data_IF_751971850094
#
_entry.id   IF_751971850094
#
_cell.length_a   1.000
_cell.length_b   1.000
_cell.length_c   1.000
_cell.angle_alpha   90.00
_cell.angle_beta   90.00
_cell.angle_gamma   90.00
#
_symmetry.space_group_name_H-M   'P 1'
#
loop_
_entity.id
_entity.type
_entity.pdbx_description
1 polymer ?
#
# COMPACT_ATOMS: atom_id res chain seq x y z
N UNK A 1 11.46 -42.38 -23.72
CA UNK A 1 11.46 -42.01 -22.00
C UNK A 1 12.72 -43.11 -21.69
N UNK A 2 13.61 -42.74 -21.50
CA UNK A 2 15.17 -43.20 -20.90
C UNK A 2 14.88 -44.23 -20.48
N UNK A 3 15.57 -45.19 -20.17
CA UNK A 3 15.28 -46.42 -19.37
C UNK A 3 16.01 -46.49 -17.97
N UNK A 4 17.10 -45.88 -17.86
CA UNK A 4 17.35 -45.15 -16.34
C UNK A 4 15.36 -44.55 -15.52
N UNK A 5 14.73 -43.81 -16.69
CA UNK A 5 13.79 -43.56 -15.87
C UNK A 5 13.09 -44.53 -15.41
N UNK A 6 12.69 -45.41 -16.52
CA UNK A 6 11.77 -47.02 -16.30
C UNK A 6 12.59 -47.94 -15.16
N UNK A 7 13.52 -47.73 -14.63
CA UNK A 7 14.38 -48.45 -13.88
C UNK A 7 14.06 -48.21 -12.43
N UNK A 8 14.18 -46.86 -12.25
CA UNK A 8 13.91 -46.23 -11.01
C UNK A 8 12.69 -46.47 -10.55
N UNK A 9 11.50 -46.40 -11.53
CA UNK A 9 9.96 -46.48 -11.36
C UNK A 9 9.79 -47.89 -10.92
N UNK A 10 10.11 -48.56 -11.35
CA UNK A 10 10.54 -50.28 -10.55
C UNK A 10 10.89 -50.05 -9.81
N UNK A 11 11.73 -49.63 -9.49
CA UNK A 11 12.93 -50.17 -7.98
C UNK A 11 12.20 -48.92 -6.47
N UNK A 12 11.34 -48.11 -7.29
CA UNK A 12 10.12 -47.44 -6.23
C UNK A 12 8.94 -48.29 -6.15
N UNK A 13 8.47 -48.89 -7.07
CA UNK A 13 7.42 -50.02 -6.58
C UNK A 13 7.95 -51.18 -6.04
N UNK A 14 9.03 -51.28 -6.20
CA UNK A 14 9.13 -52.89 -5.54
C UNK A 14 9.46 -52.99 -3.87
N UNK A 15 10.09 -51.31 -3.47
CA UNK A 15 10.72 -51.54 -1.92
C UNK A 15 9.42 -50.56 -1.40
N UNK A 16 8.77 -51.18 -0.32
CA UNK A 16 7.53 -51.56 0.60
C UNK A 16 8.11 -50.55 1.44
N UNK A 17 9.56 -50.44 1.83
CA UNK A 17 9.94 -49.43 3.05
C UNK A 17 9.67 -47.89 2.73
N UNK A 18 10.35 -47.82 1.48
CA UNK A 18 10.18 -46.57 0.90
C UNK A 18 8.97 -45.62 0.75
N UNK A 19 7.40 -46.59 0.37
CA UNK A 19 6.68 -46.22 1.06
C UNK A 19 6.13 -45.58 2.28
N UNK A 20 6.63 -46.66 3.54
CA UNK A 20 6.42 -46.17 5.01
C UNK A 20 6.88 -45.00 5.29
N UNK A 21 8.71 -45.03 4.74
CA UNK A 21 9.69 -44.14 5.28
C UNK A 21 8.43 -42.00 4.35
N UNK A 22 8.24 -42.04 3.16
CA UNK A 22 7.66 -41.30 2.57
C UNK A 22 5.99 -40.85 3.26
N UNK A 23 5.52 -41.65 4.01
CA UNK A 23 3.95 -41.56 4.49
C UNK A 23 4.23 -41.49 5.84
N UNK A 24 5.07 -41.50 6.57
CA UNK A 24 5.79 -41.31 8.04
C UNK A 24 6.58 -40.35 8.09
N UNK A 25 7.01 -39.81 7.11
CA UNK A 25 7.69 -38.67 6.78
C UNK A 25 6.56 -37.33 6.99
N UNK A 26 5.79 -37.51 5.81
CA UNK A 26 4.62 -36.93 5.29
C UNK A 26 3.48 -36.38 6.72
N UNK A 27 3.40 -37.50 7.08
CA UNK A 27 2.40 -37.23 8.69
C UNK A 27 3.31 -37.00 9.88
N UNK A 28 4.69 -36.90 10.05
CA UNK A 28 5.19 -35.92 10.67
C UNK A 28 5.61 -34.67 10.60
N UNK A 29 5.64 -34.09 9.37
CA UNK A 29 5.84 -32.86 8.73
C UNK A 29 4.24 -32.42 8.92
N UNK A 30 3.69 -33.15 8.45
CA UNK A 30 2.18 -32.54 9.31
C UNK A 30 1.55 -32.48 10.45
N UNK A 31 1.97 -33.26 11.49
CA UNK A 31 1.99 -32.44 12.37
C UNK A 31 2.52 -31.82 13.11
N UNK A 32 4.21 -31.69 12.72
CA UNK A 32 5.01 -30.35 13.32
C UNK A 32 4.42 -29.22 12.99
N UNK A 33 4.49 -29.26 11.78
CA UNK A 33 4.16 -27.78 10.76
C UNK A 33 2.50 -27.10 10.91
N UNK A 34 1.40 -28.47 11.07
CA UNK A 34 0.68 -28.03 11.28
C UNK A 34 0.37 -27.61 12.69
N UNK A 35 0.96 -27.82 13.67
CA UNK A 35 1.12 -27.60 15.38
C UNK A 35 1.29 -26.48 15.29
N UNK A 36 2.51 -25.44 14.48
CA UNK A 36 3.00 -24.53 14.50
C UNK A 36 2.60 -23.54 13.76
N UNK A 37 1.91 -24.03 12.62
CA UNK A 37 0.71 -22.93 12.13
C UNK A 37 -0.34 -22.92 12.95
N UNK A 38 -0.96 -23.89 13.96
CA UNK A 38 -1.97 -23.38 15.11
C UNK A 38 -1.62 -22.68 15.99
N UNK A 39 -0.32 -22.82 16.57
CA UNK A 39 0.33 -21.87 17.65
C UNK A 39 0.83 -20.40 17.20
N UNK A 40 0.59 -20.03 15.65
CA UNK A 40 0.89 -18.68 15.35
C UNK A 40 -0.38 -18.34 15.88
N UNK A 41 -1.45 -18.12 16.09
CA UNK A 41 -2.81 -17.77 16.17
C UNK A 41 -3.46 -16.85 15.53
N UNK A 42 -3.36 -17.90 14.04
CA UNK A 42 -3.85 -17.09 12.83
C UNK A 42 -5.24 -16.88 12.59
N UNK A 43 -5.83 -16.15 11.72
CA UNK A 43 -7.14 -16.12 11.61
C UNK A 43 -7.35 -17.56 11.29
N UNK A 44 -8.63 -18.36 11.61
CA UNK A 44 -9.07 -19.64 11.49
C UNK A 44 -9.00 -20.07 10.12
N UNK A 45 -9.70 -19.73 9.03
CA UNK A 45 -10.02 -19.77 7.93
C UNK A 45 -8.86 -19.50 7.16
N UNK A 46 -7.87 -18.99 7.30
CA UNK A 46 -6.36 -18.96 6.82
C UNK A 46 -5.89 -20.33 7.55
N UNK A 47 -5.69 -20.28 8.71
CA UNK A 47 -5.35 -21.45 9.18
C UNK A 47 -5.84 -23.09 8.57
N UNK A 48 -7.06 -23.52 8.49
CA UNK A 48 -7.61 -24.32 7.60
C UNK A 48 -7.30 -24.31 6.76
N UNK A 49 -7.56 -23.51 5.98
CA UNK A 49 -6.61 -23.71 4.56
C UNK A 49 -5.27 -23.98 4.32
N UNK A 50 -4.34 -23.75 5.11
CA UNK A 50 -2.68 -23.85 5.13
C UNK A 50 -2.73 -25.38 5.31
N UNK A 51 -3.52 -25.90 6.67
CA UNK A 51 -3.52 -27.19 7.05
C UNK A 51 -4.32 -28.32 5.44
N UNK A 52 -5.52 -27.97 5.37
CA UNK A 52 -5.92 -28.40 4.39
C UNK A 52 -5.26 -28.42 3.11
N UNK A 53 -4.52 -27.69 2.82
CA UNK A 53 -3.40 -27.84 2.01
C UNK A 53 -1.87 -28.36 1.73
N UNK A 54 -1.87 -28.50 3.42
CA UNK A 54 -0.63 -29.16 3.51
C UNK A 54 -0.80 -30.58 3.09
N UNK A 55 -2.18 -31.08 3.70
CA UNK A 55 -2.67 -32.73 4.07
C UNK A 55 -3.20 -33.18 2.29
N UNK A 56 -3.69 -32.39 1.35
CA UNK A 56 -4.22 -32.39 0.05
C UNK A 56 -3.02 -32.56 -0.76
N UNK A 57 -2.01 -31.59 -0.25
CA UNK A 57 -0.37 -32.08 -1.46
C UNK A 57 0.76 -32.39 -0.61
N UNK A 58 0.67 -33.86 -0.32
CA UNK A 58 2.13 -33.84 -0.09
C UNK A 58 3.38 -33.49 -0.50
N UNK A 59 4.64 -32.71 0.09
CA UNK A 59 5.46 -32.13 0.10
C UNK A 59 5.39 -31.26 -0.81
N UNK A 60 4.35 -31.17 -1.63
CA UNK A 60 4.22 -29.97 -2.58
C UNK A 60 3.28 -28.88 -1.69
N UNK A 61 2.43 -29.09 -1.01
CA UNK A 61 1.98 -28.32 0.08
C UNK A 61 2.85 -27.65 0.97
N UNK A 62 4.66 -28.41 1.22
CA UNK A 62 5.09 -27.76 2.37
C UNK A 62 6.07 -26.65 1.30
N UNK A 63 5.97 -27.16 0.10
CA UNK A 63 6.71 -26.21 -1.24
C UNK A 63 6.04 -25.02 -1.74
N UNK A 64 4.56 -24.78 -1.54
CA UNK A 64 3.92 -23.92 -1.42
C UNK A 64 3.46 -23.10 0.48
N UNK A 65 3.80 -23.98 0.77
CA UNK A 65 4.11 -23.01 2.53
C UNK A 65 5.00 -22.43 2.71
N UNK A 66 6.21 -23.04 1.85
CA UNK A 66 7.46 -22.41 2.10
C UNK A 66 7.90 -20.96 1.51
N UNK A 67 7.15 -21.02 0.03
CA UNK A 67 7.07 -19.38 -0.66
C UNK A 67 5.98 -18.40 -0.14
N UNK A 68 4.71 -19.11 -0.39
CA UNK A 68 3.79 -18.49 0.04
C UNK A 68 3.21 -18.21 1.50
N UNK A 69 3.56 -19.20 2.28
CA UNK A 69 3.40 -19.18 3.74
C UNK A 69 3.82 -17.51 4.44
N UNK A 70 2.61 -17.27 5.42
CA UNK A 70 2.74 -15.91 6.14
C UNK A 70 4.25 -15.59 6.70
N UNK A 71 4.77 -14.27 6.08
CA UNK A 71 5.92 -14.12 6.97
C UNK A 71 5.78 -12.64 8.04
N UNK A 72 6.56 -12.77 9.27
CA UNK A 72 6.86 -11.53 9.82
C UNK A 72 8.02 -11.10 9.90
N UNK A 73 8.03 -10.20 9.93
CA UNK A 73 9.32 -9.05 9.57
C UNK A 73 9.53 -8.48 11.21
N UNK A 74 10.15 -8.65 12.14
CA UNK A 74 10.56 -7.83 13.24
C UNK A 74 12.06 -7.30 12.99
N UNK A 75 11.29 -5.70 12.51
CA UNK A 75 12.86 -4.79 12.95
C UNK A 75 12.73 -4.32 13.55
N UNK A 76 14.20 -4.56 14.41
CA UNK A 76 14.70 -3.49 15.17
C UNK A 76 14.50 -2.31 15.97
N UNK A 77 13.17 -2.30 16.01
CA UNK A 77 12.80 -1.39 17.00
C UNK A 77 13.70 -0.64 17.94
N UNK A 78 13.98 -1.04 18.25
CA UNK A 78 14.14 -0.50 19.57
C UNK A 78 15.76 0.70 19.88
N UNK A 79 16.29 0.95 18.33
CA UNK A 79 16.77 2.69 18.18
C UNK A 79 16.26 4.13 17.72
N UNK A 80 14.84 3.97 17.72
CA UNK A 80 14.34 4.53 17.10
C UNK A 80 12.89 5.00 18.02
N UNK A 81 12.30 4.71 18.77
CA UNK A 81 11.69 5.30 20.06
C UNK A 81 12.13 6.79 20.29
N UNK A 82 13.55 7.24 20.25
CA UNK A 82 14.10 8.25 21.31
C UNK A 82 13.81 9.19 20.05
N UNK A 83 13.95 9.00 18.46
CA UNK A 83 13.50 10.27 17.97
C UNK A 83 12.22 10.48 17.96
N UNK A 84 11.57 9.54 17.41
CA UNK A 84 10.04 9.65 17.14
C UNK A 84 9.42 10.15 18.64
N UNK A 85 10.01 9.98 20.28
CA UNK A 85 9.92 10.63 21.18
C UNK A 85 10.24 12.20 21.43
N UNK A 86 11.06 12.95 20.24
CA UNK A 86 11.68 14.18 20.12
C UNK A 86 11.10 15.11 19.30
N UNK A 87 9.44 14.23 18.02
CA UNK A 87 9.63 14.86 17.31
C UNK A 87 8.54 16.24 17.82
N UNK A 88 8.22 17.16 17.57
CA UNK A 88 7.31 18.29 18.20
C UNK A 88 5.65 17.17 17.76
N UNK A 89 5.14 17.58 18.59
CA UNK A 89 4.07 17.13 18.76
C UNK A 89 3.03 18.27 18.69
N UNK A 90 2.12 18.82 17.34
CA UNK A 90 1.13 19.72 17.65
C UNK A 90 -0.47 19.30 17.92
N UNK A 91 -1.02 20.14 18.41
CA UNK A 91 -2.22 20.07 19.22
C UNK A 91 -3.25 19.28 18.31
N UNK A 92 -3.83 18.76 18.48
CA UNK A 92 -5.34 18.10 17.46
C UNK A 92 -6.56 18.78 17.96
N UNK A 93 -7.41 18.92 16.84
CA UNK A 93 -8.78 19.63 16.51
C UNK A 93 -9.19 19.30 18.08
N UNK A 94 -10.30 20.45 18.01
CA UNK A 94 -10.70 20.15 19.50
C UNK A 94 -12.18 19.20 19.44
N UNK A 95 -12.85 18.48 18.47
CA UNK A 95 -13.59 17.84 18.20
C UNK A 95 -13.13 16.61 18.59
N UNK A 96 -14.27 15.58 19.46
CA UNK A 96 -14.18 14.39 20.20
C UNK A 96 -13.30 13.34 19.30
N UNK A 97 -13.86 13.42 18.25
CA UNK A 97 -13.53 12.15 16.74
C UNK A 97 -11.74 12.38 16.83
N UNK A 98 -11.68 13.76 16.61
CA UNK A 98 -10.19 13.92 16.07
C UNK A 98 -9.36 13.60 16.71
N UNK A 99 -9.36 13.75 18.24
CA UNK A 99 -8.97 13.55 19.79
C UNK A 99 -8.37 11.92 19.33
N UNK A 100 -10.03 11.39 19.20
CA UNK A 100 -9.61 9.78 19.26
C UNK A 100 -9.12 9.03 17.99
N UNK A 101 -8.97 9.68 16.83
CA UNK A 101 -8.36 9.38 15.62
C UNK A 101 -6.78 9.68 15.92
N UNK A 102 -6.37 10.84 15.76
CA UNK A 102 -4.89 10.92 16.70
C UNK A 102 -4.21 9.81 17.54
N UNK A 103 -5.23 10.15 18.69
CA UNK A 103 -4.63 8.77 19.80
C UNK A 103 -4.30 7.86 18.96
N UNK A 104 -5.71 6.83 18.75
CA UNK A 104 -5.53 5.88 17.58
C UNK A 104 -4.23 5.47 16.64
N UNK A 105 -3.96 7.02 15.84
CA UNK A 105 -2.73 7.13 15.14
C UNK A 105 -1.54 6.94 15.89
N UNK A 106 -1.70 7.50 17.20
CA UNK A 106 -0.09 8.02 17.53
C UNK A 106 0.09 6.44 18.58
N UNK A 107 -0.96 5.88 18.69
CA UNK A 107 -0.72 4.31 19.90
C UNK A 107 -0.57 3.64 19.08
N UNK A 108 -0.53 3.63 17.94
CA UNK A 108 -0.55 2.35 16.73
C UNK A 108 1.15 2.98 15.95
N UNK A 109 1.60 4.02 15.88
CA UNK A 109 2.74 4.53 14.58
C UNK A 109 3.35 5.33 15.49
N UNK A 110 3.75 5.34 17.02
CA UNK A 110 4.19 6.08 17.63
C UNK A 110 4.61 7.65 16.76
N UNK A 111 3.62 7.88 15.58
CA UNK A 111 4.35 9.23 15.02
C UNK A 111 2.85 10.44 15.57
N UNK A 112 4.33 11.46 15.86
CA UNK A 112 2.65 12.28 16.66
C UNK A 112 2.04 13.47 15.69
N UNK A 113 1.20 13.69 16.26
CA UNK A 113 0.00 14.87 15.43
C UNK A 113 0.93 16.16 15.01
N UNK A 114 0.73 16.17 13.67
CA UNK A 114 1.69 17.61 12.95
C UNK A 114 0.59 17.97 12.05
N UNK A 115 1.10 19.47 11.63
CA UNK A 115 0.34 20.79 11.18
C UNK A 115 1.13 20.31 9.49
N UNK A 116 0.26 21.05 8.24
CA UNK A 116 0.79 21.39 7.28
C UNK A 116 0.56 22.89 7.10
N UNK A 117 1.63 23.88 6.45
CA UNK A 117 1.12 25.10 5.96
C UNK A 117 0.83 25.08 4.48
N UNK A 118 0.86 24.60 3.71
CA UNK A 118 0.17 24.26 2.58
C UNK A 118 0.02 22.69 2.15
N UNK A 119 -1.32 22.48 1.54
CA UNK A 119 -1.04 20.87 1.31
C UNK A 119 -2.48 21.14 -0.61
N UNK A 120 -1.61 20.58 -1.17
CA UNK A 120 -2.28 20.43 -2.64
C UNK A 120 -2.44 19.32 -3.01
N UNK A 121 -3.48 18.81 -3.75
CA UNK A 121 -4.22 17.95 -4.35
C UNK A 121 -3.76 17.97 -5.68
N UNK A 122 -2.46 17.16 -6.19
CA UNK A 122 -2.17 17.12 -7.33
C UNK A 122 -2.73 16.02 -8.03
N UNK A 123 -3.54 16.30 -9.40
CA UNK A 123 -4.38 15.27 -9.87
C UNK A 123 -4.32 14.98 -11.13
N UNK A 124 -3.77 13.80 -10.94
CA UNK A 124 -2.91 12.75 -12.05
C UNK A 124 -1.47 12.93 -12.36
N UNK A 125 -0.97 12.01 -13.20
CA UNK A 125 0.44 12.63 -13.41
C UNK A 125 1.06 13.68 -13.87
N UNK A 126 0.47 14.53 -14.79
CA UNK A 126 1.47 16.01 -15.67
C UNK A 126 1.26 16.23 -14.50
N UNK A 127 0.23 16.86 -13.36
CA UNK A 127 0.66 17.77 -12.41
C UNK A 127 1.69 17.09 -10.83
N UNK A 128 1.27 15.98 -11.30
CA UNK A 128 2.38 15.27 -10.19
C UNK A 128 3.68 15.48 -10.70
N UNK A 129 4.35 15.54 -11.52
CA UNK A 129 5.97 15.32 -12.18
C UNK A 129 6.07 16.72 -13.14
N UNK A 130 5.20 17.66 -12.55
CA UNK A 130 5.65 19.24 -13.19
C UNK A 130 6.04 19.65 -12.06
N UNK A 131 5.37 19.57 -10.81
CA UNK A 131 5.16 20.08 -9.35
C UNK A 131 6.63 19.49 -8.60
N UNK A 132 6.97 18.14 -8.93
CA UNK A 132 7.74 17.20 -8.66
C UNK A 132 9.27 17.45 -9.12
N UNK A 133 8.96 18.10 -10.36
CA UNK A 133 11.14 17.75 -11.25
C UNK A 133 10.53 19.07 -10.64
N UNK A 134 10.30 20.35 -10.77
CA UNK A 134 10.48 22.15 -10.17
C UNK A 134 10.36 21.86 -8.50
N UNK A 135 10.25 21.07 -7.90
CA UNK A 135 10.58 20.69 -6.86
C UNK A 135 12.10 20.16 -5.96
N UNK A 136 12.57 19.49 -7.52
CA UNK A 136 13.95 19.06 -7.60
C UNK A 136 14.96 19.72 -7.78
N UNK A 137 14.40 20.42 -9.05
CA UNK A 137 15.18 21.67 -9.85
C UNK A 137 15.87 22.46 -8.57
N UNK A 138 14.73 23.13 -7.84
CA UNK A 138 15.19 23.87 -6.77
C UNK A 138 15.65 23.80 -5.53
N UNK A 139 15.85 22.09 -5.72
CA UNK A 139 16.63 21.61 -4.51
C UNK A 139 18.26 22.18 -3.88
N UNK A 140 18.15 22.24 -2.87
CA UNK A 140 20.01 23.19 -2.07
C UNK A 140 20.16 22.25 -1.38
N UNK A 141 19.68 21.42 -0.89
CA UNK A 141 20.45 20.44 0.47
C UNK A 141 20.24 18.88 -0.44
N UNK A 142 19.17 18.77 -0.03
CA UNK A 142 18.91 17.14 0.13
C UNK A 142 18.15 16.85 -1.24
N UNK A 143 17.67 15.55 -1.66
CA UNK A 143 16.61 15.21 -2.08
C UNK A 143 16.58 13.72 -1.73
N UNK A 144 14.98 13.30 -1.29
CA UNK A 144 15.18 11.83 -0.53
C UNK A 144 13.89 11.13 -1.11
N UNK A 145 14.08 9.88 -2.06
CA UNK A 145 12.90 9.28 -2.76
C UNK A 145 12.76 8.08 -2.49
N UNK A 146 11.53 7.54 -2.36
CA UNK A 146 11.19 6.39 -1.75
C UNK A 146 10.07 6.09 -2.69
N UNK A 147 10.42 4.84 -3.88
CA UNK A 147 9.10 4.72 -4.73
C UNK A 147 9.25 2.95 -5.13
N UNK A 148 7.68 2.44 -5.13
CA UNK A 148 7.07 1.29 -5.56
C UNK A 148 7.63 0.91 -7.13
N UNK A 149 6.73 1.71 -7.98
CA UNK A 149 7.85 1.54 -9.32
C UNK A 149 7.79 2.55 -9.90
N UNK A 150 9.32 2.46 -10.24
CA UNK A 150 9.75 3.57 -11.56
C UNK A 150 10.42 2.76 -12.17
N UNK A 151 10.14 3.12 -13.77
CA UNK A 151 9.95 2.53 -14.94
C UNK A 151 11.14 3.30 -15.84
N UNK A 152 12.30 2.77 -16.09
CA UNK A 152 12.97 3.31 -17.46
C UNK A 152 12.52 3.91 -18.39
N UNK A 153 11.20 4.37 -18.97
CA UNK A 153 10.75 5.37 -19.60
C UNK A 153 11.16 7.06 -19.70
N UNK A 154 10.26 7.32 -20.39
CA UNK A 154 10.41 8.86 -20.41
C UNK A 154 10.50 9.71 -19.01
N UNK A 155 9.50 9.26 -18.67
CA UNK A 155 8.96 10.04 -16.88
C UNK A 155 10.20 9.60 -16.17
N UNK A 156 10.57 8.21 -15.63
CA UNK A 156 11.88 7.51 -15.12
C UNK A 156 12.87 8.55 -15.68
N UNK A 157 13.25 8.45 -16.82
CA UNK A 157 14.63 9.30 -17.23
C UNK A 157 14.79 10.73 -17.32
N UNK A 158 13.27 11.62 -17.01
CA UNK A 158 13.45 12.79 -16.95
C UNK A 158 13.53 13.25 -15.20
N UNK A 159 13.08 12.50 -14.16
CA UNK A 159 13.06 12.36 -13.04
C UNK A 159 15.06 12.02 -12.68
N UNK A 160 15.66 10.87 -13.59
CA UNK A 160 16.53 10.59 -13.09
C UNK A 160 17.91 11.85 -13.72
N UNK A 161 17.14 12.36 -14.79
CA UNK A 161 17.92 13.28 -15.29
C UNK A 161 17.95 14.51 -14.46
N UNK A 162 17.14 15.27 -13.93
CA UNK A 162 16.96 16.70 -12.55
C UNK A 162 17.41 15.54 -11.56
N UNK A 163 17.35 14.26 -10.92
CA UNK A 163 18.38 14.26 -9.74
C UNK A 163 19.86 13.92 -10.26
N UNK A 164 19.98 13.50 -11.45
CA UNK A 164 21.34 13.64 -11.61
C UNK A 164 22.43 15.06 -11.48
N UNK A 165 21.21 16.16 -11.89
CA UNK A 165 22.06 17.49 -12.08
C UNK A 165 22.11 18.16 -10.63
N UNK A 166 21.20 17.83 -9.69
CA UNK A 166 20.81 18.16 -8.30
C UNK A 166 22.11 17.35 -7.92
N UNK A 167 22.57 16.11 -7.93
CA UNK A 167 23.70 15.46 -7.55
C UNK A 167 24.74 16.00 -7.87
N UNK A 168 25.00 16.80 -9.48
CA UNK A 168 26.09 17.57 -9.74
C UNK A 168 26.53 18.71 -9.12
N UNK A 169 25.39 19.56 -8.91
CA UNK A 169 25.56 20.57 -7.97
C UNK A 169 25.54 20.88 -6.65
N UNK A 170 25.76 19.18 -6.16
CA UNK A 170 26.43 19.05 -4.40
C UNK A 170 25.36 18.42 -3.74
N UNK A 171 24.00 18.63 -4.24
CA UNK A 171 23.10 18.14 -3.28
C UNK A 171 22.84 16.79 -3.35
N UNK A 172 22.90 16.69 -1.79
CA UNK A 172 22.51 15.05 -1.79
C UNK A 172 21.15 14.34 -1.75
N UNK A 173 21.76 13.05 -2.76
CA UNK A 173 20.24 12.88 -3.37
C UNK A 173 20.40 11.54 -3.32
N UNK A 174 19.50 10.82 -2.43
CA UNK A 174 18.95 9.26 -2.27
C UNK A 174 18.02 8.70 -2.82
N UNK A 175 17.68 7.93 -3.58
CA UNK A 175 16.47 7.21 -3.71
C UNK A 175 16.89 5.99 -3.96
N UNK A 176 15.46 5.21 -3.16
CA UNK A 176 15.51 3.81 -2.33
C UNK A 176 14.11 3.32 -3.54
N UNK A 177 14.76 2.60 -3.82
CA UNK A 177 13.77 1.59 -4.63
C UNK A 177 12.73 -0.09 -4.43
N UNK A 178 12.02 -0.19 -4.45
CA UNK A 178 11.41 -1.43 -4.35
C UNK A 178 11.99 -2.10 -5.24
N UNK A 179 12.54 -3.40 -5.39
CA UNK A 179 13.25 -4.65 -5.95
C UNK A 179 12.70 -5.10 -6.81
N UNK A 180 11.24 -5.32 -6.77
CA UNK A 180 10.16 -6.28 -7.82
C UNK A 180 9.73 -5.21 -8.37
N UNK A 181 8.83 -4.00 -7.69
CA UNK A 181 8.77 -2.58 -8.51
C UNK A 181 9.41 -1.85 -9.57
N UNK A 182 10.61 -1.66 -9.26
CA UNK A 182 11.16 -1.11 -9.72
C UNK A 182 12.36 -2.28 -10.47
N UNK A 183 12.36 -3.49 -10.54
CA UNK A 183 12.99 -4.29 -11.21
C UNK A 183 13.73 -4.09 -12.26
N UNK A 184 13.03 -3.15 -13.11
CA UNK A 184 13.42 -2.68 -14.88
C UNK A 184 14.35 -1.62 -14.53
N UNK A 185 14.52 -1.09 -13.68
CA UNK A 185 16.00 -0.10 -12.87
C UNK A 185 17.13 -0.53 -12.91
N UNK A 186 17.78 -1.09 -14.49
CA UNK A 186 18.96 -1.50 -14.01
C UNK A 186 20.02 -0.34 -13.83
N UNK A 187 20.94 -1.10 -13.30
CA UNK A 187 22.32 -0.60 -12.93
C UNK A 187 22.89 0.31 -13.53
N UNK A 188 22.47 -0.04 -15.13
CA UNK A 188 23.08 0.96 -16.52
C UNK A 188 22.47 2.58 -16.52
N UNK A 189 21.51 2.14 -16.57
CA UNK A 189 19.97 3.40 -16.73
C UNK A 189 20.40 4.05 -15.29
N UNK A 190 20.77 3.18 -13.64
CA UNK A 190 21.27 4.60 -12.89
C UNK A 190 22.11 4.68 -12.99
N UNK A 191 23.58 4.20 -13.60
CA UNK A 191 25.35 4.54 -13.70
C UNK A 191 24.97 6.46 -13.35
N UNK A 192 24.46 7.32 -14.75
CA UNK A 192 25.03 8.33 -14.47
C UNK A 192 24.48 9.28 -12.90
N UNK A 193 23.30 8.86 -12.00
CA UNK A 193 23.34 9.02 -10.57
C UNK A 193 24.35 8.53 -10.04
N UNK A 194 24.71 7.71 -10.10
CA UNK A 194 26.16 6.97 -9.01
C UNK A 194 26.86 7.74 -9.40
N UNK A 195 27.39 8.55 -10.83
CA UNK A 195 28.65 8.53 -11.05
C UNK A 195 28.14 10.27 -10.77
N UNK A 196 27.32 10.91 -10.26
CA UNK A 196 27.23 12.34 -9.93
C UNK A 196 26.81 12.36 -8.68
N UNK A 197 27.60 11.22 -7.33
CA UNK A 197 27.45 11.11 -5.78
C UNK A 197 26.49 10.87 -5.63
N UNK A 198 25.25 10.46 -6.36
CA UNK A 198 23.72 9.77 -5.50
C UNK A 198 23.84 9.09 -5.26
N UNK A 199 23.27 8.44 -4.57
CA UNK A 199 23.16 7.22 -3.41
C UNK A 199 21.95 6.51 -4.23
N UNK A 200 22.14 5.31 -3.62
CA UNK A 200 21.00 4.28 -4.16
C UNK A 200 20.97 2.70 -3.54
N UNK A 201 19.81 2.52 -3.04
CA UNK A 201 19.60 1.61 -2.19
C UNK A 201 18.19 0.98 -2.82
N UNK A 202 17.98 -0.47 -2.44
CA UNK A 202 17.01 -1.62 -2.84
C UNK A 202 16.41 -2.15 -1.26
N UNK A 203 14.87 -1.67 -1.67
CA UNK A 203 13.93 -1.88 -0.11
C UNK A 203 13.94 -3.77 -0.57
N UNK A 204 14.39 -4.44 0.35
CA UNK A 204 13.97 -6.00 0.19
C UNK A 204 14.50 -6.72 -1.63
N UNK A 205 16.03 -6.68 -1.40
CA UNK A 205 16.53 -6.74 -2.89
C UNK A 205 16.08 -8.62 -2.83
N UNK A 206 15.51 -9.61 -3.95
CA UNK A 206 15.87 -10.79 -4.22
C UNK A 206 17.11 -11.17 -3.88
N UNK A 207 17.32 -11.65 -2.78
CA UNK A 207 18.66 -12.12 -2.59
C UNK A 207 18.91 -14.03 -2.20
N UNK A 208 19.52 -14.21 -2.98
CA UNK A 208 19.96 -15.61 -2.69
C UNK A 208 18.94 -16.75 -2.71
N UNK A 209 19.10 -18.19 -3.46
CA UNK A 209 18.01 -19.12 -3.85
C UNK A 209 17.82 -19.74 -2.52
N UNK A 210 18.51 -19.77 -1.38
CA UNK A 210 18.70 -20.73 0.29
C UNK A 210 17.59 -19.73 0.88
N UNK A 211 17.37 -18.66 1.15
CA UNK A 211 16.42 -17.95 1.79
C UNK A 211 15.45 -17.18 1.23
N UNK A 212 14.18 -17.99 1.80
CA UNK A 212 12.88 -17.33 1.79
C UNK A 212 12.38 -16.44 1.08
N UNK A 213 11.93 -15.74 -0.62
CA UNK A 213 11.79 -14.86 -0.89
C UNK A 213 10.89 -13.87 -0.01
N UNK A 214 11.16 -12.44 -0.09
CA UNK A 214 10.52 -11.74 0.19
C UNK A 214 9.06 -11.09 -1.13
N UNK A 215 8.66 -12.03 -1.67
CA UNK A 215 7.80 -11.54 -3.04
C UNK A 215 6.57 -11.11 -2.37
N UNK A 216 5.89 -11.13 -1.17
CA UNK A 216 4.94 -10.40 -0.86
C UNK A 216 4.98 -9.14 0.02
N UNK A 217 6.27 -9.05 0.45
CA UNK A 217 6.58 -7.86 1.67
C UNK A 217 7.05 -7.00 0.72
N UNK A 218 6.80 -5.81 0.41
CA UNK A 218 7.21 -4.95 -0.76
C UNK A 218 6.68 -3.28 0.00
N UNK A 219 7.68 -2.46 -0.41
CA UNK A 219 7.11 -1.36 -0.37
C UNK A 219 6.49 -0.78 -1.01
N UNK A 220 5.08 0.15 -1.04
CA UNK A 220 3.98 0.63 -1.47
C UNK A 220 4.10 2.05 -1.29
N UNK A 221 5.45 2.46 -0.40
CA UNK A 221 5.46 3.99 -0.13
C UNK A 221 5.62 4.60 -1.13
N UNK A 222 5.36 5.81 -1.84
CA UNK A 222 5.97 7.14 -2.62
C UNK A 222 6.00 8.21 -1.25
N UNK A 223 7.20 8.46 -1.20
CA UNK A 223 7.44 9.63 -0.65
C UNK A 223 9.09 10.61 -1.22
N UNK A 224 8.69 11.78 -1.98
CA UNK A 224 9.61 12.54 -2.64
C UNK A 224 10.08 13.45 -1.00
N UNK A 225 11.37 14.18 -0.42
CA UNK A 225 11.48 14.97 0.25
C UNK A 225 12.44 15.13 -0.08
N UNK A 226 12.16 17.14 -0.49
CA UNK A 226 13.21 18.19 -1.47
C UNK A 226 13.43 19.57 0.37
N UNK A 227 14.63 19.35 0.96
CA UNK A 227 15.23 20.10 1.65
C UNK A 227 14.32 20.24 3.06
N UNK A 228 13.78 18.73 3.69
CA UNK A 228 13.03 18.62 4.52
C UNK A 228 11.63 19.72 4.08
N UNK A 229 11.60 20.54 3.48
CA UNK A 229 10.89 21.68 3.40
C UNK A 229 9.49 21.26 2.52
N UNK A 230 9.43 20.51 1.00
CA UNK A 230 8.72 20.14 0.64
C UNK A 230 8.19 18.61 0.68
N UNK A 231 7.55 17.73 0.67
CA UNK A 231 7.29 16.17 0.61
C UNK A 231 5.86 16.13 -0.43
N UNK A 232 6.24 15.38 -1.17
CA UNK A 232 5.10 14.61 -1.91
C UNK A 232 4.67 12.76 -1.48
N UNK A 233 3.65 12.95 -1.56
CA UNK A 233 3.15 11.42 -1.42
C UNK A 233 1.84 11.14 -1.88
N UNK A 234 1.29 9.77 -2.20
CA UNK A 234 0.18 9.28 -2.35
C UNK A 234 0.24 8.05 -3.26
N UNK A 235 -0.73 7.50 -4.34
CA UNK A 235 -0.87 6.54 -5.36
C UNK A 235 -0.30 6.55 -6.26
N UNK A 236 0.58 8.03 -7.06
CA UNK A 236 1.20 7.93 -8.31
C UNK A 236 2.38 7.32 -8.34
N UNK A 237 2.81 6.51 -9.25
CA UNK A 237 4.42 5.81 -9.55
C UNK A 237 5.15 6.42 -10.70
N UNK A 238 5.83 6.30 -10.44
CA UNK A 238 6.97 7.23 -11.76
C UNK A 238 7.19 6.44 -12.90
N UNK A 239 6.07 6.46 -14.51
CA UNK A 239 5.86 5.66 -15.28
C UNK A 239 5.13 6.85 -16.35
N UNK A 240 5.43 6.66 -17.55
CA UNK A 240 4.91 6.53 -18.73
C UNK A 240 3.19 6.51 -18.53
N UNK A 241 2.63 4.91 -18.15
CA UNK A 241 1.19 4.89 -17.70
C UNK A 241 0.52 5.92 -16.71
N UNK A 242 1.46 6.73 -15.83
CA UNK A 242 0.56 7.47 -15.56
C UNK A 242 0.36 9.11 -15.77
N UNK A 243 1.25 9.50 -16.90
CA UNK A 243 1.42 10.82 -17.33
C UNK A 243 0.06 10.42 -18.29
N UNK A 244 -0.65 11.34 -18.33
CA UNK A 244 -1.92 11.58 -19.21
C UNK A 244 -1.35 12.39 -20.71
N UNK A 245 -0.29 13.20 -20.55
CA UNK A 245 0.19 14.17 -21.66
C UNK A 245 0.69 12.73 -22.55
N UNK A 246 1.46 11.60 -22.07
CA UNK A 246 1.86 10.69 -22.73
C UNK A 246 1.02 9.25 -23.16
N UNK A 247 -0.18 9.08 -22.05
CA UNK A 247 -0.93 8.43 -22.88
C UNK A 247 -2.30 8.07 -22.25
N UNK A 248 -2.89 8.29 -23.20
CA UNK A 248 -4.81 8.42 -22.99
C UNK A 248 -5.35 6.98 -22.15
N UNK A 249 -4.51 5.94 -22.06
CA UNK A 249 -5.14 5.52 -20.71
C UNK A 249 -4.34 5.65 -19.69
N UNK A 250 -3.67 6.91 -18.95
CA UNK A 250 -2.98 6.82 -18.07
C UNK A 250 -3.89 7.06 -16.95
N UNK A 251 -3.64 5.87 -15.63
CA UNK A 251 -4.23 6.53 -14.59
C UNK A 251 -4.72 7.68 -14.07
N UNK A 252 -6.40 7.92 -13.70
CA UNK A 252 -6.76 8.38 -12.60
C UNK A 252 -6.28 8.68 -11.25
N UNK A 253 -5.08 9.22 -10.40
CA UNK A 253 -4.64 9.04 -9.77
C UNK A 253 -4.73 10.33 -8.56
N UNK A 254 -4.50 10.21 -7.49
CA UNK A 254 -4.25 11.84 -6.78
C UNK A 254 -2.84 11.53 -5.77
N UNK A 255 -2.03 12.43 -5.64
CA UNK A 255 -0.70 13.30 -5.30
C UNK A 255 -1.23 13.76 -3.94
N UNK A 256 -0.22 14.29 -3.49
CA UNK A 256 -0.17 15.40 -2.58
C UNK A 256 1.29 16.11 -2.54
N UNK A 257 1.24 17.22 -2.36
CA UNK A 257 2.58 18.44 -2.04
C UNK A 257 2.11 18.91 -0.35
N UNK A 258 2.51 18.94 0.28
CA UNK A 258 3.18 18.81 0.98
C UNK A 258 4.37 19.85 1.46
N UNK A 259 3.77 20.79 2.51
CA UNK A 259 4.96 21.51 3.62
C UNK A 259 4.54 21.85 4.79
N UNK A 260 5.08 22.45 5.56
CA UNK A 260 5.13 22.48 7.16
C UNK A 260 6.02 21.08 7.84
N UNK A 261 5.33 20.95 8.63
CA UNK A 261 5.46 19.76 10.29
C UNK A 261 5.55 18.52 10.06
N UNK A 262 4.59 18.32 9.12
CA UNK A 262 3.80 17.07 8.03
C UNK A 262 5.02 16.64 7.51
N UNK A 263 6.38 17.32 7.04
CA UNK A 263 6.91 16.78 5.93
C UNK A 263 8.02 16.31 7.19
N UNK A 264 8.55 16.75 8.56
CA UNK A 264 10.01 16.08 8.90
C UNK A 264 9.31 14.62 9.79
N UNK A 265 8.20 14.23 9.58
CA UNK A 265 7.18 13.03 9.70
C UNK A 265 7.82 12.00 8.82
N UNK A 266 7.34 12.81 7.55
CA UNK A 266 7.43 11.45 6.34
C UNK A 266 9.06 11.39 6.20
N UNK A 267 9.58 12.35 6.60
CA UNK A 267 10.99 12.52 6.51
C UNK A 267 11.85 11.20 7.70
N UNK A 268 11.37 11.48 8.83
CA UNK A 268 11.52 10.31 9.25
C UNK A 268 10.97 8.71 9.08
N UNK A 269 10.17 8.57 8.28
CA UNK A 269 9.59 7.69 7.66
C UNK A 269 10.58 6.82 6.41
N UNK A 270 11.07 7.93 5.79
CA UNK A 270 11.92 7.55 4.69
C UNK A 270 13.47 7.05 5.77
N UNK A 271 13.32 8.08 6.34
CA UNK A 271 14.91 7.47 7.01
C UNK A 271 15.32 6.02 7.90
N UNK A 272 13.80 5.62 8.27
CA UNK A 272 13.66 4.41 8.68
C UNK A 272 13.56 3.43 7.92
N UNK A 273 13.08 3.44 6.54
CA UNK A 273 13.15 2.72 5.40
C UNK A 273 14.51 2.41 5.07
N UNK A 274 15.23 3.77 4.44
CA UNK A 274 16.82 4.23 4.41
C UNK A 274 17.55 2.99 5.01
N UNK A 275 17.89 2.86 6.69
CA UNK A 275 18.44 2.44 7.23
C UNK A 275 18.28 1.02 7.64
N UNK A 276 16.82 1.05 7.36
CA UNK A 276 16.78 -0.67 7.09
C UNK A 276 17.33 -1.29 5.69
N UNK A 277 16.85 -0.82 4.57
CA UNK A 277 17.02 -1.19 3.31
C UNK A 277 18.85 -1.69 3.12
N UNK A 278 19.29 -0.22 3.52
CA UNK A 278 21.38 -0.20 3.87
C UNK A 278 21.58 -0.93 4.98
N UNK A 279 21.41 -0.78 5.83
CA UNK A 279 22.07 -1.41 7.43
C UNK A 279 22.65 -0.21 8.12
N UNK A 280 22.93 0.89 7.12
CA UNK A 280 23.78 2.15 7.73
C UNK A 280 23.20 2.55 8.87
N UNK A 281 23.74 4.02 9.40
CA UNK A 281 23.86 4.45 10.66
C UNK A 281 22.73 5.81 9.57
N UNK A 282 21.93 5.46 10.83
CA UNK A 282 20.45 6.66 10.06
C UNK A 282 21.15 8.11 9.60
N UNK A 283 20.82 8.29 8.42
CA UNK A 283 21.32 9.64 7.31
C UNK A 283 20.80 10.52 8.87
N UNK A 284 22.64 11.34 9.24
CA UNK A 284 22.33 12.56 9.94
C UNK A 284 21.24 13.38 9.27
N UNK A 285 19.93 13.40 9.31
CA UNK A 285 19.02 14.23 8.52
C UNK A 285 18.84 15.66 9.99
N UNK A 286 19.10 16.87 9.40
CA UNK A 286 18.11 18.00 10.49
C UNK A 286 16.78 17.41 10.05
N UNK A 287 16.36 17.27 11.62
CA UNK A 287 15.22 17.36 11.39
C UNK A 287 14.40 18.94 11.77
N UNK A 288 13.85 19.26 10.39
CA UNK A 288 13.55 20.59 10.16
C UNK A 288 12.74 21.06 10.89
N UNK A 289 12.97 22.49 11.80
CA UNK A 289 12.19 23.13 12.64
C UNK A 289 11.52 23.49 11.51
N UNK A 290 10.20 22.80 10.80
CA UNK A 290 9.24 23.13 10.08
C UNK A 290 8.03 24.00 10.37
N UNK A 291 7.67 25.38 10.06
CA UNK A 291 7.09 25.92 10.72
C UNK A 291 5.66 24.90 11.02
N UNK A 292 5.11 25.47 12.39
CA UNK A 292 3.41 24.99 12.36
C UNK A 292 2.59 25.84 11.13
N UNK A 293 1.46 25.10 11.00
CA UNK A 293 0.57 25.27 9.87
C UNK A 293 -1.07 25.20 10.36
N UNK A 294 -1.71 25.79 9.39
CA UNK A 294 -3.22 25.63 10.20
C UNK A 294 -4.04 24.26 9.96
N UNK A 295 -3.33 23.87 8.87
CA UNK A 295 -4.30 22.47 8.22
C UNK A 295 -3.12 21.19 9.45
N UNK A 296 -4.22 20.49 9.81
CA UNK A 296 -3.82 19.34 10.85
C UNK A 296 -3.45 18.39 10.03
N UNK A 297 -1.93 17.68 9.98
CA UNK A 297 -2.13 16.48 9.44
C UNK A 297 -1.42 15.20 10.42
N UNK A 298 -1.87 13.92 10.10
CA UNK A 298 -0.98 12.99 10.55
C UNK A 298 -0.56 12.07 9.70
N UNK A 299 0.17 11.47 9.39
CA UNK A 299 1.36 10.35 8.75
C UNK A 299 1.04 9.01 9.38
N UNK A 300 0.01 8.48 9.07
CA UNK A 300 -0.01 6.80 8.80
C UNK A 300 0.86 6.09 8.43
N UNK A 301 1.02 4.85 8.80
CA UNK A 301 2.02 4.05 8.77
C UNK A 301 1.80 2.52 8.96
N UNK A 302 1.28 1.77 7.71
CA UNK A 302 1.01 0.38 8.26
C UNK A 302 1.93 -0.49 6.80
N UNK A 303 2.40 -1.30 7.95
CA UNK A 303 3.32 -2.69 7.35
C UNK A 303 3.14 -4.11 8.02
N UNK A 304 4.33 -4.87 7.79
CA UNK A 304 4.19 -6.48 8.14
C UNK A 304 5.52 -6.63 9.53
N UNK A 305 5.54 -5.44 9.81
CA UNK A 305 6.50 -4.76 10.86
C UNK A 305 5.73 -4.77 12.26
N UNK A 306 4.18 -4.18 12.04
CA UNK A 306 3.47 -4.04 12.86
C UNK A 306 2.00 -5.17 13.22
N UNK A 307 1.42 -4.92 14.00
CA UNK A 307 0.76 -6.02 14.34
C UNK A 307 -1.06 -5.18 14.23
N UNK A 308 -0.38 -4.01 13.87
CA UNK A 308 -1.49 -2.91 14.26
C UNK A 308 -2.63 -2.47 13.27
N UNK A 309 -1.96 -2.89 12.05
CA UNK A 309 -3.05 -2.71 10.80
C UNK A 309 -3.39 -0.93 10.72
N UNK A 310 -2.58 -0.12 10.76
CA UNK A 310 -3.01 1.34 11.58
C UNK A 310 -4.02 1.92 10.56
N UNK A 311 -3.33 1.74 9.40
CA UNK A 311 -4.21 2.65 8.44
C UNK A 311 -5.79 1.88 8.30
N UNK A 312 -5.91 0.99 8.39
CA UNK A 312 -7.16 0.32 8.06
C UNK A 312 -7.96 0.95 9.63
N UNK A 313 -7.51 0.09 10.56
CA UNK A 313 -7.85 0.85 11.89
C UNK A 313 -8.34 2.14 11.94
N UNK A 314 -7.67 3.28 11.86
CA UNK A 314 -8.16 4.89 11.77
C UNK A 314 -8.83 4.85 10.67
N UNK A 315 -9.14 4.13 9.45
CA UNK A 315 -10.04 4.74 8.07
C UNK A 315 -11.58 3.99 8.99
N UNK A 316 -11.14 2.62 9.24
CA UNK A 316 -12.66 2.14 10.12
C UNK A 316 -12.99 2.65 11.36
N UNK A 317 -12.61 3.39 12.28
CA UNK A 317 -12.68 4.30 13.19
C UNK A 317 -13.51 5.48 12.49
N UNK A 318 -12.65 6.20 11.89
CA UNK A 318 -13.03 7.45 11.12
C UNK A 318 -14.72 7.15 10.50
N UNK A 319 -14.85 6.03 9.68
CA UNK A 319 -16.32 5.41 8.92
C UNK A 319 -17.31 5.27 10.38
N UNK A 320 -16.76 4.90 11.17
CA UNK A 320 -17.88 4.12 12.35
C UNK A 320 -18.23 5.93 13.19
N UNK A 321 -17.28 6.85 13.06
CA UNK A 321 -17.74 8.33 13.81
C UNK A 321 -18.60 9.00 12.93
N UNK A 322 -18.64 8.83 11.21
CA UNK A 322 -18.82 9.77 10.44
C UNK A 322 -20.65 9.83 11.43
N UNK A 323 -21.25 11.31 10.78
CA UNK A 323 -22.30 11.69 10.88
C UNK A 323 -23.23 12.42 9.61
N UNK A 324 -22.62 12.41 8.36
CA UNK A 324 -22.98 12.67 7.74
C UNK A 324 -23.09 12.09 6.03
N UNK A 325 -21.33 11.80 5.86
CA UNK A 325 -21.34 11.12 4.50
C UNK A 325 -19.93 10.27 4.66
N UNK A 326 -19.49 9.31 3.38
CA UNK A 326 -18.28 8.83 4.07
C UNK A 326 -18.59 8.35 2.13
N UNK A 327 -17.12 8.92 1.78
CA UNK A 327 -17.00 8.32 0.70
C UNK A 327 -15.73 8.28 0.01
N UNK A 328 -15.40 6.92 -0.03
CA UNK A 328 -14.49 6.42 -0.96
C UNK A 328 -13.83 5.80 -2.18
N UNK A 329 -12.80 6.26 -2.52
CA UNK A 329 -11.88 6.11 -3.92
C UNK A 329 -11.27 4.93 -3.60
N UNK A 330 -11.10 3.88 -4.16
CA UNK A 330 -9.79 3.06 -4.45
C UNK A 330 -9.60 1.83 -5.83
N UNK A 331 -8.59 1.33 -6.20
CA UNK A 331 -8.56 0.91 -7.11
C UNK A 331 -8.82 -0.68 -6.94
N UNK A 332 -8.72 -1.40 -5.87
CA UNK A 332 -9.27 -2.80 -5.16
C UNK A 332 -9.31 -2.65 -3.97
N UNK A 333 -10.75 -2.83 -4.16
CA UNK A 333 -12.05 -2.88 -2.99
C UNK A 333 -12.07 -4.77 -2.51
N UNK A 334 -10.98 -4.92 -1.98
CA UNK A 334 -11.60 -6.42 -1.30
C UNK A 334 -11.68 -6.24 0.21
N UNK A 335 -12.30 -5.23 1.23
CA UNK A 335 -12.55 -5.21 2.71
C UNK A 335 -12.44 -6.60 3.43
N UNK A 336 -12.28 -6.52 4.40
CA UNK A 336 -12.37 -7.13 5.31
C UNK A 336 -13.67 -7.06 6.14
N UNK A 337 -14.25 -7.83 7.45
CA UNK A 337 -15.09 -8.17 7.64
C UNK A 337 -15.89 -6.67 8.73
N UNK A 338 -14.80 -5.97 9.33
CA UNK A 338 -14.77 -4.84 10.36
C UNK A 338 -14.73 -3.45 9.27
N UNK A 339 -14.17 -3.77 8.15
CA UNK A 339 -14.81 -3.02 7.41
C UNK A 339 -15.85 -2.06 6.51
N UNK A 340 -15.86 -3.70 5.87
CA UNK A 340 -17.96 -4.27 5.28
C UNK A 340 -18.53 -3.81 6.43
N UNK A 341 -18.26 -3.77 7.86
CA UNK A 341 -20.00 -3.87 8.97
C UNK A 341 -19.56 -1.53 9.23
N UNK A 342 -18.55 -1.37 9.34
CA UNK A 342 -18.19 0.10 8.85
C UNK A 342 -19.21 0.77 7.94
N UNK A 343 -19.16 -0.13 6.80
CA UNK A 343 -19.45 1.14 5.76
C UNK A 343 -21.10 0.86 5.61
N UNK A 344 -21.57 -0.49 6.32
CA UNK A 344 -22.65 -0.79 5.91
C UNK A 344 -23.00 -0.25 6.99
N UNK A 345 -23.05 -0.24 8.28
CA UNK A 345 -23.70 0.67 9.10
C UNK A 345 -23.61 1.82 9.26
N UNK A 346 -23.02 2.59 8.38
CA UNK A 346 -23.10 3.96 8.07
C UNK A 346 -24.23 4.26 7.35
N UNK A 347 -24.39 3.42 5.94
CA UNK A 347 -25.27 3.32 5.01
C UNK A 347 -26.83 3.09 5.70
N UNK A 348 -27.04 2.08 6.47
CA UNK A 348 -28.08 1.35 7.20
C UNK A 348 -28.30 2.45 8.05
N UNK A 349 -27.59 3.43 8.68
CA UNK A 349 -28.10 4.60 9.32
C UNK A 349 -28.29 6.04 8.98
N UNK A 350 -28.32 5.92 7.56
CA UNK A 350 -28.86 6.85 6.39
C UNK A 350 -28.17 7.73 6.21
N UNK A 351 -26.30 7.64 6.51
CA UNK A 351 -25.37 8.27 5.99
C UNK A 351 -25.03 8.53 3.93
N UNK A 352 -24.93 9.47 3.52
CA UNK A 352 -24.58 9.57 2.38
C UNK A 352 -22.97 8.37 1.98
N UNK A 353 -23.11 7.55 1.74
CA UNK A 353 -21.84 6.59 1.59
C UNK A 353 -21.78 6.13 0.51
N UNK A 354 -20.69 6.57 -0.44
CA UNK A 354 -20.13 6.58 -1.78
C UNK A 354 -19.06 5.80 -2.17
N UNK A 355 -18.97 4.79 -3.04
CA UNK A 355 -18.04 3.98 -3.19
C UNK A 355 -17.59 4.27 -4.65
N UNK A 356 -16.48 4.68 -4.67
CA UNK A 356 -15.47 4.50 -6.38
C UNK A 356 -15.00 4.18 -6.52
N UNK A 357 -15.17 3.05 -7.38
CA UNK A 357 -13.89 1.94 -8.13
C UNK A 357 -13.73 2.39 -9.59
N UNK A 358 -12.84 1.09 -9.89
CA UNK A 358 -12.68 1.28 -11.66
C UNK A 358 -13.58 0.09 -11.98
N UNK A 359 -14.30 0.79 -13.20
CA UNK A 359 -14.93 -0.49 -14.06
C UNK A 359 -14.46 -1.52 -14.11
N UNK A 360 -13.26 -1.52 -14.39
CA UNK A 360 -11.66 -2.67 -15.29
C UNK A 360 -10.69 -2.29 -14.10
N UNK A 361 -10.01 -3.03 -13.45
CA UNK A 361 -8.70 -3.13 -12.84
C UNK A 361 -7.72 -3.61 -13.86
N UNK A 362 -6.71 -3.53 -13.49
CA UNK A 362 -5.47 -4.05 -14.62
C UNK A 362 -5.36 -5.64 -14.15
N UNK A 363 -6.40 -6.46 -13.23
CA UNK A 363 -6.31 -7.79 -12.54
C UNK A 363 -7.58 -7.50 -13.01
N UNK A 364 -8.32 -8.96 -13.84
CA UNK A 364 -9.72 -9.21 -13.68
C UNK A 364 -10.03 -10.42 -12.79
N UNK A 365 -8.98 -10.59 -11.77
CA UNK A 365 -9.50 -11.64 -10.63
C UNK A 365 -10.09 -10.51 -9.81
N UNK A 366 -8.97 -9.46 -9.23
CA UNK A 366 -9.57 -8.59 -8.26
C UNK A 366 -10.70 -7.74 -8.75
N UNK A 367 -10.84 -7.56 -10.36
CA UNK A 367 -12.59 -6.84 -10.01
C UNK A 367 -13.32 -7.73 -10.40
N UNK A 368 -13.48 -9.22 -9.98
CA UNK A 368 -14.75 -10.25 -9.70
C UNK A 368 -14.61 -10.32 -7.99
N UNK A 369 -13.44 -9.82 -7.41
CA UNK A 369 -12.99 -10.07 -6.04
C UNK A 369 -14.21 -9.17 -5.51
N UNK A 370 -13.84 -7.47 -5.88
CA UNK A 370 -14.74 -6.42 -5.95
C UNK A 370 -16.23 -6.52 -5.74
N UNK A 371 -16.65 -7.09 -7.04
CA UNK A 371 -17.76 -7.01 -7.32
C UNK A 371 -18.53 -8.31 -6.44
N UNK A 372 -17.70 -8.57 -5.96
CA UNK A 372 -18.25 -10.34 -4.93
C UNK A 372 -19.09 -9.19 -3.54
N UNK A 373 -18.58 -8.03 -3.17
CA UNK A 373 -19.40 -7.22 -2.38
C UNK A 373 -19.84 -6.87 -2.47
N UNK A 374 -20.53 -6.31 -3.63
CA UNK A 374 -21.33 -5.08 -4.19
C UNK A 374 -23.22 -5.72 -3.81
N UNK A 375 -23.15 -6.56 -4.13
CA UNK A 375 -24.76 -6.97 -3.74
C UNK A 375 -25.20 -6.75 -2.04
N UNK A 376 -24.10 -6.93 -1.41
CA UNK A 376 -24.44 -6.87 0.14
C UNK A 376 -24.28 -5.13 0.49
N UNK A 377 -23.29 -4.18 -0.25
CA UNK A 377 -23.42 -3.02 0.13
C UNK A 377 -24.57 -2.14 -0.05
N UNK A 378 -24.98 -2.46 -1.71
CA UNK A 378 -25.98 -2.00 -2.51
C UNK A 378 -27.60 -2.25 -1.79
N UNK A 379 -27.29 -3.82 -0.93
CA UNK A 379 -28.74 -3.78 -0.27
C UNK A 379 -28.32 -2.80 0.95
N UNK A 380 -27.58 -2.48 1.94
CA UNK A 380 -27.20 -1.59 2.68
C UNK A 380 -27.33 -0.35 2.61
N UNK A 381 -27.43 0.35 1.48
CA UNK A 381 -27.86 1.55 0.68
C UNK A 381 -26.97 2.22 0.15
N UNK A 382 -25.58 1.50 0.00
CA UNK A 382 -24.20 2.06 -0.56
C UNK A 382 -24.37 2.39 -1.94
N UNK A 383 -24.18 3.54 -2.19
CA UNK A 383 -23.63 4.15 -3.58
C UNK A 383 -22.22 3.54 -4.09
N UNK A 384 -22.47 2.98 -4.80
CA UNK A 384 -21.24 2.45 -5.44
C UNK A 384 -21.04 2.81 -7.05
N UNK A 385 -20.46 3.27 -7.58
CA UNK A 385 -19.87 4.30 -9.14
C UNK A 385 -18.62 3.27 -9.53
N UNK A 386 -18.69 3.06 -10.95
CA UNK A 386 -17.86 2.48 -11.80
C UNK A 386 -17.11 3.39 -12.83
N UNK A 387 -15.86 4.39 -12.24
CA UNK A 387 -14.85 4.94 -13.14
C UNK A 387 -14.45 4.44 -14.48
N UNK A 388 -15.24 5.18 -15.43
CA UNK A 388 -14.93 4.38 -17.22
C UNK A 388 -13.88 4.92 -17.55
N UNK A 389 -13.68 6.49 -17.73
CA UNK A 389 -12.67 6.64 -18.46
C UNK A 389 -11.39 6.38 -19.14
N UNK A 390 -10.42 6.07 -17.27
CA UNK A 390 -9.34 5.40 -17.34
C UNK A 390 -9.17 4.51 -16.24
N UNK A 391 -8.16 3.64 -15.79
CA UNK A 391 -7.57 3.31 -14.48
C UNK A 391 -8.29 3.62 -13.31
N UNK A 392 -8.95 4.04 -12.21
CA UNK A 392 -9.03 4.41 -11.04
C UNK A 392 -8.21 4.11 -10.40
N UNK A 393 -7.27 4.76 -9.69
CA UNK A 393 -6.03 4.36 -8.93
C UNK A 393 -5.82 5.42 -7.86
N UNK A 394 -6.60 6.48 -7.26
CA UNK A 394 -6.61 6.96 -6.39
C UNK A 394 -7.03 6.40 -5.44
N UNK A 395 -6.65 6.38 -3.86
CA UNK A 395 -6.90 5.77 -2.97
C UNK A 395 -7.18 7.36 -1.07
N UNK A 396 -8.07 7.09 -1.76
CA UNK A 396 -8.82 8.70 -0.33
C UNK A 396 -9.87 8.60 -0.07
N UNK A 397 -9.97 8.54 1.37
CA UNK A 397 -11.56 8.14 2.19
C UNK A 397 -11.76 9.64 3.05
N UNK A 398 -13.03 10.05 2.15
CA UNK A 398 -13.87 11.41 2.84
C UNK A 398 -14.81 11.16 3.82
N UNK A 399 -14.89 11.73 4.96
CA UNK A 399 -15.25 11.42 6.59
C UNK A 399 -15.94 13.04 6.68
N UNK A 400 -17.24 12.98 6.39
CA UNK A 400 -18.39 14.22 6.74
C UNK A 400 -17.61 15.54 6.01
N UNK A 401 -17.66 16.62 6.50
CA UNK A 401 -16.85 17.62 5.92
C UNK A 401 -15.73 18.28 6.28
N UNK A 402 -14.81 17.64 6.86
CA UNK A 402 -13.52 17.56 7.80
C UNK A 402 -12.24 16.92 7.88
N UNK A 403 -12.45 15.45 7.43
CA UNK A 403 -11.60 14.15 7.32
C UNK A 403 -11.57 14.49 6.39
N UNK A 404 -9.98 13.78 5.45
CA UNK A 404 -9.60 13.28 4.74
C UNK A 404 -8.61 12.38 5.07
N UNK A 405 -8.44 11.24 4.85
CA UNK A 405 -7.21 10.22 4.36
C UNK A 405 -6.59 9.78 2.69
N UNK A 406 -6.07 10.36 2.99
CA UNK A 406 -5.10 10.43 1.25
C UNK A 406 -3.62 9.40 1.40
N UNK A 407 -3.64 8.62 0.18
CA UNK A 407 -1.96 8.12 0.51
C UNK A 407 -1.64 6.65 -0.39
N UNK A 408 -1.56 5.79 -0.60
CA UNK A 408 -0.99 4.93 -0.88
C UNK A 408 -1.36 4.17 -0.58
N UNK A 409 -2.28 3.17 0.65
CA UNK A 409 -2.36 2.28 0.78
C UNK A 409 -4.12 1.88 0.07
N UNK A 410 -4.39 0.71 -0.84
CA UNK A 410 -5.62 0.33 -1.11
C UNK A 410 -6.57 -0.26 0.12
N UNK A 411 -7.98 -0.32 -0.34
CA UNK A 411 -8.59 -0.71 0.69
C UNK A 411 -8.84 -2.28 0.31
N UNK A 412 -7.78 -2.81 0.88
CA UNK A 412 -7.54 -4.61 0.48
C UNK A 412 -6.63 -5.11 1.82
N UNK A 413 -6.93 -6.39 1.80
CA UNK A 413 -5.96 -7.16 2.69
C UNK A 413 -4.28 -6.92 3.00
N UNK A 414 -4.16 -7.06 1.50
CA UNK A 414 -2.50 -6.85 0.86
C UNK A 414 -2.01 -5.52 1.66
N UNK A 415 -2.92 -4.40 1.43
CA UNK A 415 -1.89 -2.73 1.62
C UNK A 415 -2.24 -3.04 3.01
N UNK A 416 -2.93 -3.36 3.92
CA UNK A 416 -3.48 -3.39 5.32
C UNK A 416 -2.03 -4.26 5.96
N UNK A 417 -2.05 -5.47 5.81
CA UNK A 417 -1.16 -6.35 6.33
C UNK A 417 -0.07 -6.40 5.93
N UNK A 418 0.32 -6.66 4.30
CA UNK A 418 1.79 -7.26 3.88
C UNK A 418 2.58 -6.16 3.44
N UNK A 419 1.77 -5.13 2.44
CA UNK A 419 2.47 -3.90 2.02
C UNK A 419 2.99 -3.46 3.20
N UNK A 420 4.09 -2.15 3.24
CA UNK A 420 4.85 -0.86 4.04
C UNK A 420 3.78 -0.06 2.95
N UNK A 421 2.95 0.98 3.35
CA UNK A 421 2.18 1.61 3.18
C UNK A 421 2.22 2.96 3.77
N UNK A 422 1.62 4.20 3.73
CA UNK A 422 1.56 5.65 3.91
C UNK A 422 0.72 6.64 3.59
N UNK A 423 -0.23 7.25 4.34
CA UNK A 423 -1.21 7.35 4.41
C UNK A 423 -0.97 9.04 5.07
N UNK A 424 -2.06 9.86 4.62
CA UNK A 424 -1.65 11.38 5.55
C UNK A 424 -3.28 11.36 6.11
N UNK A 425 -3.84 11.45 7.29
CA UNK A 425 -5.13 11.49 7.96
C UNK A 425 -4.82 13.51 8.13
N UNK A 426 -5.75 14.25 7.31
CA UNK A 426 -5.95 15.71 7.84
C UNK A 426 -7.26 15.95 8.34
N UNK A 427 -7.26 16.93 8.87
CA UNK A 427 -8.66 17.54 9.71
C UNK A 427 -8.69 18.89 9.12
N UNK A 428 -9.20 18.98 8.28
CA UNK A 428 -9.22 20.54 7.60
C UNK A 428 -10.70 20.50 6.40
N UNK A 429 -11.04 21.52 6.83
CA UNK A 429 -12.69 21.95 5.63
C UNK A 429 -11.93 21.97 4.58
N UNK A 430 -11.03 22.69 4.35
CA UNK A 430 -10.53 23.06 2.60
C UNK A 430 -9.99 21.48 1.95
N UNK A 431 -9.10 20.86 2.76
CA UNK A 431 -8.81 19.76 2.02
C UNK A 431 -9.94 18.86 1.59
N UNK A 432 -11.10 18.45 2.30
CA UNK A 432 -12.19 17.64 2.46
C UNK A 432 -13.07 18.32 1.57
N UNK A 433 -13.52 19.51 1.44
CA UNK A 433 -13.82 19.95 0.56
C UNK A 433 -13.51 20.00 -0.89
N UNK A 434 -12.00 20.14 -1.10
CA UNK A 434 -11.36 19.65 -2.33
C UNK A 434 -11.17 18.16 -2.89
N UNK A 435 -11.44 17.68 -2.12
CA UNK A 435 -11.45 15.79 -1.95
C UNK A 435 -13.05 15.95 -2.45
N UNK A 436 -13.88 16.45 -2.02
CA UNK A 436 -15.48 16.31 -2.19
C UNK A 436 -15.84 16.49 -4.10
N UNK A 437 -15.08 18.13 -4.21
CA UNK A 437 -14.95 18.06 -5.69
C UNK A 437 -14.51 17.09 -6.43
N UNK A 438 -13.01 16.54 -6.26
CA UNK A 438 -12.97 15.48 -7.15
C UNK A 438 -13.10 14.12 -7.27
N UNK A 439 -14.12 14.21 -5.97
CA UNK A 439 -15.32 12.86 -6.16
C UNK A 439 -16.14 13.21 -6.72
N UNK A 440 -16.94 14.53 -7.15
CA UNK A 440 -17.95 14.54 -7.59
C UNK A 440 -17.96 14.48 -9.46
N UNK A 441 -16.59 15.13 -9.42
CA UNK A 441 -16.09 15.40 -11.02
C UNK A 441 -16.01 14.22 -11.40
N UNK A 442 -15.31 13.06 -10.58
CA UNK A 442 -14.91 11.66 -11.20
C UNK A 442 -16.65 10.89 -11.32
N UNK A 443 -17.22 11.15 -9.99
CA UNK A 443 -18.76 10.76 -10.04
C UNK A 443 -19.23 10.71 -11.16
N UNK A 444 -19.44 12.18 -11.63
CA UNK A 444 -20.62 12.45 -13.05
C UNK A 444 -19.60 11.54 -14.25
N UNK A 445 -18.67 11.17 -14.43
CA UNK A 445 -18.09 10.27 -15.11
C UNK A 445 -18.17 8.42 -15.16
N UNK A 446 -19.10 8.36 -14.09
CA UNK A 446 -19.03 6.98 -13.11
C UNK A 446 -20.55 6.84 -13.32
N UNK A 447 -20.92 5.99 -13.52
CA UNK A 447 -22.29 4.76 -13.96
C UNK A 447 -22.02 4.44 -12.67
N UNK A 448 -23.70 4.57 -11.93
CA UNK A 448 -23.87 4.11 -10.72
C UNK A 448 -24.69 2.35 -11.01
N UNK A 449 -23.84 1.67 -10.14
CA UNK A 449 -23.94 0.15 -10.33
C UNK A 449 -25.39 0.19 -9.63
N UNK A 450 -26.27 -0.74 -10.76
CA UNK A 450 -27.71 -0.79 -10.12
C UNK A 450 -27.74 -2.35 -9.40
N UNK A 451 -29.00 -2.90 -8.41
CA UNK A 451 -29.03 -3.84 -7.70
C UNK A 451 -29.88 -4.54 -8.75
N UNK A 452 -31.11 -4.12 -9.54
CA UNK A 452 -31.45 -4.79 -10.29
C UNK A 452 -30.98 -5.59 -11.74
N UNK A 453 -29.41 -5.96 -11.70
CA UNK A 453 -28.70 -6.46 -13.05
C UNK A 453 -28.65 -7.45 -12.79
N UNK A 454 -29.31 -8.15 -13.92
CA UNK A 454 -29.82 -9.49 -14.60
C UNK A 454 -28.12 -9.56 -14.58
N UNK A 455 -27.51 -11.00 -14.06
CA UNK A 455 -26.21 -11.56 -14.39
C UNK A 455 -26.15 -12.98 -14.45
N UNK A 456 -25.61 -13.77 -16.02
CA UNK A 456 -25.26 -14.53 -15.82
C UNK A 456 -24.43 -15.48 -14.71
N UNK A 457 -25.00 -16.63 -14.63
CA UNK A 457 -24.40 -17.58 -13.32
C UNK A 457 -22.66 -18.06 -13.86
N UNK A 458 -22.70 -18.28 -15.38
CA UNK A 458 -21.32 -18.94 -15.53
C UNK A 458 -20.02 -17.45 -15.41
N UNK A 459 -20.84 -16.29 -16.34
CA UNK A 459 -19.84 -15.25 -16.64
C UNK A 459 -19.49 -13.95 -15.46
N UNK A 460 -20.52 -14.02 -14.38
CA UNK A 460 -19.96 -12.97 -13.60
C UNK A 460 -20.21 -14.07 -12.04
N UNK A 461 -21.61 -14.18 -11.97
CA UNK A 461 -21.91 -14.86 -10.35
C UNK A 461 -20.92 -15.76 -9.89
N UNK A 462 -20.64 -17.05 -10.42
CA UNK A 462 -19.64 -18.03 -10.22
C UNK A 462 -17.86 -17.67 -10.24
N UNK A 463 -17.70 -16.68 -11.15
CA UNK A 463 -15.93 -15.95 -11.24
C UNK A 463 -15.97 -15.17 -10.08
N UNK A 464 -16.64 -14.26 -9.87
CA UNK A 464 -17.56 -13.85 -8.65
C UNK A 464 -17.20 -14.24 -7.08
N UNK A 465 -17.91 -15.56 -7.14
CA UNK A 465 -17.91 -16.13 -5.86
C UNK A 465 -16.92 -16.74 -5.74
N UNK A 466 -16.13 -17.69 -6.90
CA UNK A 466 -14.73 -18.23 -6.10
C UNK A 466 -13.58 -17.24 -6.43
N UNK A 467 -13.03 -15.85 -7.05
CA UNK A 467 -12.14 -14.89 -6.65
C UNK A 467 -12.46 -14.34 -5.41
N UNK A 468 -14.01 -14.11 -4.30
CA UNK A 468 -14.09 -13.90 -2.92
C UNK A 468 -12.91 -14.94 -2.46
N UNK A 469 -12.92 -16.43 -2.42
CA UNK A 469 -12.32 -17.41 -1.70
C UNK A 469 -10.72 -16.62 -1.80
N UNK A 470 -9.95 -15.87 -2.48
CA UNK A 470 -8.82 -15.75 -3.04
C UNK A 470 -8.56 -13.81 -2.52
N UNK A 471 -10.03 -13.65 -1.30
CA UNK A 471 -9.60 -12.05 -0.88
C UNK A 471 -8.60 -12.05 -0.03
N UNK A 472 -8.18 -13.16 1.37
CA UNK A 472 -7.36 -12.94 1.81
C UNK A 472 -5.84 -12.85 1.39
N UNK A 473 -5.54 -13.40 0.06
CA UNK A 473 -4.16 -13.08 -0.46
C UNK A 473 -4.28 -11.81 -1.72
N UNK A 474 -5.59 -11.14 -1.94
CA UNK A 474 -5.32 -9.80 -2.64
C UNK A 474 -5.66 -8.38 -1.89
#
# INVERSE_FOLDING_TARGET
MNAAFQAFCTSVQTDSHLWGWLLGGWLAYLLGLGLWIILQKREPAATLAWLISLAALPYVGFLIYYVFGPQRIRRQRLRRGRVRARMPSSPVADSADSRELARLSTATTRLPPSTATDVRLLIDGAATYDALLEAIAQAQEHVHLEYYIVEPDRTGAALRDALVERARAGVKVRLLLDAVGSARMSRRFLAPLLDAGGEIARFHPMRLPWRRPWLNLRSHRKIVIVDGRIAFTGGINITDAQDERLSAEAYRDLHLRLEGEVVGTLQLVFAEDWVYATGDRPPGLPVPLATPGPVQAQVLTSGPDSAWETIHRVQVAAIHAAKQRVWLATPYFVPGEAAMMALTSAALAGLDVRLLVPHRSDSRLVTFAARSYFDELLAAGVRIHEYGPRLLHTKALLVDDDIAVIGSANFDHRSFRLNFEVSVLFHDAGVAEALAELFQRDGHQSPRVRPDRRRSLWRHRLPEALARLLSPLL
#
